data_IF_708101049213
#
_entry.id   IF_708101049213
#
_cell.length_a   1.000
_cell.length_b   1.000
_cell.length_c   1.000
_cell.angle_alpha   90.00
_cell.angle_beta   90.00
_cell.angle_gamma   90.00
#
_symmetry.space_group_name_H-M   'P 1'
#
loop_
_entity.id
_entity.type
_entity.pdbx_description
1 polymer ?
#
# COMPACT_ATOMS: atom_id res chain seq x y z
N UNK A 1 24.04 -14.56 -2.98
CA UNK A 1 22.40 -14.53 -3.23
C UNK A 1 21.47 -15.87 -4.03
N UNK A 2 21.58 -17.09 -2.59
CA UNK A 2 20.84 -18.05 -2.89
C UNK A 2 19.63 -17.90 -3.75
N UNK A 3 19.35 -18.56 -4.55
CA UNK A 3 17.85 -19.19 -5.49
C UNK A 3 17.04 -19.51 -4.45
N UNK A 4 15.99 -18.17 -4.09
CA UNK A 4 14.92 -19.12 -4.08
C UNK A 4 13.72 -19.20 -5.10
N UNK A 5 14.14 -19.92 -5.92
CA UNK A 5 13.71 -20.40 -7.08
C UNK A 5 13.02 -21.68 -6.92
N UNK A 6 11.51 -22.57 -7.30
CA UNK A 6 11.48 -23.46 -7.05
C UNK A 6 10.60 -24.39 -5.90
N UNK A 7 9.22 -24.34 -5.47
CA UNK A 7 8.42 -25.39 -5.64
C UNK A 7 7.02 -24.36 -5.99
N UNK A 8 6.48 -25.67 -6.58
CA UNK A 8 5.11 -24.87 -6.79
C UNK A 8 3.99 -25.72 -6.24
N UNK A 9 3.77 -24.64 -4.87
CA UNK A 9 2.77 -24.52 -4.74
C UNK A 9 2.54 -23.01 -4.77
N UNK A 10 1.01 -22.11 -4.98
CA UNK A 10 1.09 -20.92 -4.97
C UNK A 10 1.88 -19.81 -3.62
N UNK A 11 3.29 -20.07 -3.34
CA UNK A 11 3.63 -19.76 -2.07
C UNK A 11 3.50 -18.25 -2.01
N UNK A 12 3.03 -17.29 -0.89
CA UNK A 12 3.09 -16.17 -0.60
C UNK A 12 4.40 -15.46 -0.80
N UNK A 13 4.17 -14.87 -1.37
CA UNK A 13 5.44 -13.81 -1.72
C UNK A 13 6.39 -13.57 -0.71
N UNK A 14 5.58 -13.49 0.38
CA UNK A 14 6.15 -12.87 1.53
C UNK A 14 5.51 -13.55 2.41
N UNK A 15 5.97 -14.80 3.59
CA UNK A 15 5.39 -15.27 4.44
C UNK A 15 4.78 -14.17 5.79
N UNK A 16 3.53 -14.79 6.06
CA UNK A 16 2.90 -14.32 7.11
C UNK A 16 3.74 -14.53 7.88
N UNK A 17 4.72 -15.35 8.48
CA UNK A 17 5.26 -15.52 9.78
C UNK A 17 6.52 -13.92 10.08
N UNK A 18 6.91 -13.54 8.72
CA UNK A 18 7.93 -12.27 8.50
C UNK A 18 6.95 -11.23 8.45
N UNK A 19 5.84 -11.11 8.05
CA UNK A 19 5.08 -9.89 8.91
C UNK A 19 4.71 -9.63 9.98
N UNK A 20 5.00 -10.77 10.62
CA UNK A 20 3.99 -10.89 12.07
C UNK A 20 5.75 -10.92 12.88
N UNK A 21 7.40 -10.95 12.69
CA UNK A 21 8.20 -10.61 13.35
C UNK A 21 8.24 -9.03 13.26
N UNK A 22 7.72 -7.80 12.54
CA UNK A 22 7.87 -6.57 12.35
C UNK A 22 9.59 -6.43 11.84
N UNK A 23 9.86 -7.01 11.49
CA UNK A 23 11.06 -6.52 10.37
C UNK A 23 10.63 -6.04 9.48
N UNK A 24 11.83 -5.33 8.99
CA UNK A 24 12.15 -4.69 8.04
C UNK A 24 12.58 -5.05 6.50
N UNK A 25 11.22 -4.78 5.56
CA UNK A 25 11.61 -6.16 3.97
C UNK A 25 13.42 -5.74 3.72
N UNK A 26 14.07 -6.85 3.53
CA UNK A 26 15.82 -6.62 3.05
C UNK A 26 15.67 -6.37 1.48
N UNK A 27 16.11 -5.60 0.91
CA UNK A 27 15.94 -5.14 -0.27
C UNK A 27 17.66 -5.24 -0.67
N UNK A 28 19.07 -4.73 -0.40
CA UNK A 28 20.35 -5.34 0.10
C UNK A 28 20.51 -5.43 1.31
N UNK A 29 22.25 -5.64 1.16
CA UNK A 29 23.12 -5.57 2.29
C UNK A 29 23.32 -4.22 3.23
N UNK A 30 22.56 -3.16 2.58
CA UNK A 30 22.79 -1.64 3.00
C UNK A 30 21.27 -1.39 3.52
N UNK A 31 20.26 -1.40 2.68
CA UNK A 31 18.78 -1.20 2.49
C UNK A 31 17.56 -1.55 2.94
N UNK A 32 16.81 -1.93 3.85
CA UNK A 32 15.86 -2.50 3.81
C UNK A 32 14.51 -1.42 3.57
N UNK A 33 13.19 -1.65 3.44
CA UNK A 33 12.03 -1.09 3.14
C UNK A 33 11.53 -1.22 4.89
N UNK A 34 11.16 -0.02 5.41
CA UNK A 34 10.77 -0.11 6.96
C UNK A 34 9.62 -0.74 7.10
N UNK A 35 9.65 -1.30 7.84
CA UNK A 35 7.95 -2.01 8.38
C UNK A 35 7.41 -0.78 9.45
N UNK A 36 6.39 -0.20 9.57
CA UNK A 36 5.90 1.21 10.37
C UNK A 36 6.28 0.64 11.32
N UNK A 37 6.05 1.56 12.55
CA UNK A 37 5.29 1.71 13.80
C UNK A 37 4.18 2.39 14.00
N UNK A 38 2.94 2.38 14.30
CA UNK A 38 2.07 3.13 14.68
C UNK A 38 2.27 4.77 14.73
N UNK A 39 3.31 4.85 15.95
CA UNK A 39 4.78 5.92 16.47
C UNK A 39 5.02 6.48 14.97
N UNK A 40 5.61 6.33 14.39
CA UNK A 40 6.06 6.74 13.20
C UNK A 40 5.13 7.42 12.36
N UNK A 41 4.29 6.60 11.86
CA UNK A 41 3.01 7.26 10.96
C UNK A 41 2.51 8.61 11.39
N UNK A 42 2.32 8.80 13.16
CA UNK A 42 2.00 10.26 13.44
C UNK A 42 3.18 11.22 14.01
N UNK A 43 4.32 10.52 13.61
CA UNK A 43 5.34 11.42 13.40
C UNK A 43 5.63 12.19 12.01
N UNK A 44 4.67 11.93 11.35
CA UNK A 44 5.63 12.35 9.81
C UNK A 44 5.00 13.83 10.00
N UNK A 45 3.63 13.98 10.38
CA UNK A 45 3.65 15.67 10.55
C UNK A 45 3.26 16.39 12.09
N UNK A 46 4.52 15.95 12.38
CA UNK A 46 5.20 16.86 14.14
C UNK A 46 4.56 18.69 14.41
N UNK A 47 4.88 18.69 12.88
CA UNK A 47 4.78 20.29 13.15
C UNK A 47 3.49 20.66 13.34
N UNK A 48 2.33 19.90 12.51
CA UNK A 48 1.09 20.21 12.80
C UNK A 48 0.20 19.15 13.74
N UNK A 49 0.54 18.91 14.74
CA UNK A 49 0.31 17.73 16.04
C UNK A 49 -0.02 16.65 15.28
N UNK A 50 0.16 16.72 13.99
CA UNK A 50 -0.17 14.89 13.60
C UNK A 50 -1.55 15.17 12.36
N UNK A 51 -2.07 15.95 12.70
CA UNK A 51 -3.12 16.58 12.16
C UNK A 51 -3.48 15.92 10.52
N UNK A 52 -2.31 15.64 9.89
CA UNK A 52 -2.09 15.01 8.19
C UNK A 52 -1.30 14.06 8.47
N UNK A 53 -0.75 13.57 9.12
CA UNK A 53 -0.03 12.52 9.38
C UNK A 53 -0.75 11.09 8.34
N UNK A 54 -1.99 10.87 8.98
CA UNK A 54 -2.67 9.63 8.72
C UNK A 54 -2.84 10.07 6.65
N UNK A 55 -3.45 10.68 6.46
CA UNK A 55 -3.30 11.04 4.79
C UNK A 55 -2.17 11.54 3.97
N UNK A 56 -0.92 11.37 4.93
CA UNK A 56 0.49 11.59 4.25
C UNK A 56 0.76 10.41 4.23
N UNK A 57 0.67 9.66 5.60
CA UNK A 57 0.98 8.45 5.10
C UNK A 57 0.29 7.35 4.04
N UNK A 58 -0.93 7.53 3.47
CA UNK A 58 -1.77 6.94 2.46
C UNK A 58 -1.07 7.45 1.35
N UNK A 59 -1.33 8.70 1.18
CA UNK A 59 -0.29 8.97 -0.07
C UNK A 59 0.82 8.32 0.01
N UNK A 60 1.96 8.44 0.57
CA UNK A 60 3.21 7.80 0.78
C UNK A 60 3.16 6.08 -0.12
N UNK A 61 2.42 5.52 0.27
CA UNK A 61 1.81 4.31 0.36
C UNK A 61 1.60 3.30 -0.99
N UNK A 62 0.81 4.72 -1.63
CA UNK A 62 -0.04 4.88 -3.01
C UNK A 62 0.90 5.37 -4.16
N UNK A 63 2.07 5.56 -3.43
CA UNK A 63 3.95 5.38 -4.42
C UNK A 63 3.91 3.98 -4.67
N UNK A 64 3.86 3.16 -4.09
CA UNK A 64 4.28 1.80 -4.37
C UNK A 64 2.99 0.58 -4.80
N UNK A 65 2.31 1.60 -4.82
CA UNK A 65 0.46 0.75 -5.38
C UNK A 65 -0.11 1.07 -6.47
N UNK A 66 1.21 0.74 -8.01
CA UNK A 66 1.12 0.86 -8.82
C UNK A 66 0.64 -0.20 -10.22
N UNK A 67 -0.38 -1.29 -9.44
CA UNK A 67 -0.85 -2.24 -10.29
C UNK A 67 -1.49 -1.41 -11.53
N UNK A 68 -0.93 -2.39 -13.01
CA UNK A 68 -1.32 -1.71 -13.98
C UNK A 68 -2.94 -1.57 -14.06
N UNK A 69 -3.28 -2.71 -13.83
CA UNK A 69 -4.90 -2.96 -13.72
C UNK A 69 -5.45 -1.34 -13.05
N UNK A 70 -5.02 -1.12 -11.98
CA UNK A 70 -5.43 -0.32 -11.37
C UNK A 70 -5.17 1.24 -12.40
N UNK A 71 -4.37 1.29 -13.08
CA UNK A 71 -3.79 2.83 -13.91
C UNK A 71 -4.35 1.99 -15.06
N UNK A 72 -5.22 1.55 -15.70
CA UNK A 72 -5.79 0.95 -17.32
C UNK A 72 -5.99 2.08 -17.69
N UNK A 73 -6.99 3.37 -17.34
CA UNK A 73 -7.20 4.33 -17.68
C UNK A 73 -6.03 5.42 -18.57
N UNK A 74 -5.17 5.38 -17.28
CA UNK A 74 -4.18 6.43 -17.62
C UNK A 74 -3.08 5.76 -18.46
N UNK A 75 -2.59 4.48 -18.50
CA UNK A 75 -1.95 3.76 -19.58
C UNK A 75 -2.64 4.04 -20.97
N UNK A 76 -4.04 3.30 -21.15
CA UNK A 76 -4.97 3.28 -22.08
C UNK A 76 -4.71 5.26 -23.13
N UNK A 77 -5.29 5.87 -22.09
CA UNK A 77 -4.62 7.86 -22.68
C UNK A 77 -3.28 7.59 -22.86
N UNK A 78 -2.16 7.05 -22.77
CA UNK A 78 -1.22 7.18 -23.42
C UNK A 78 -0.39 6.15 -24.63
N UNK A 79 -1.51 5.38 -24.91
CA UNK A 79 -1.07 4.29 -25.78
C UNK A 79 -0.68 3.32 -25.66
N UNK A 80 -0.84 3.09 -24.23
CA UNK A 80 0.26 1.79 -23.04
C UNK A 80 -0.85 0.62 -22.76
N UNK A 81 -0.42 -0.17 -23.41
CA UNK A 81 -1.41 -1.94 -23.16
C UNK A 81 -0.47 -2.25 -21.45
N UNK A 82 -1.31 -1.87 -20.92
CA UNK A 82 -2.01 -2.54 -19.33
C UNK A 82 -1.51 -4.00 -18.95
N UNK A 83 -1.83 -5.12 -19.66
CA UNK A 83 -1.79 -6.27 -19.68
C UNK A 83 -0.13 -6.72 -19.87
N UNK A 84 0.40 -5.80 -20.87
CA UNK A 84 2.33 -5.41 -21.19
C UNK A 84 3.27 -5.13 -19.84
N UNK A 85 2.19 -4.18 -19.37
CA UNK A 85 2.96 -3.26 -18.39
C UNK A 85 3.37 -3.84 -16.84
N UNK A 86 4.73 -3.18 -16.27
CA UNK A 86 4.70 -4.10 -15.06
C UNK A 86 4.56 -2.74 -14.02
N UNK A 87 4.31 -3.15 -12.91
CA UNK A 87 3.91 -2.04 -11.92
C UNK A 87 5.05 -1.39 -11.84
N UNK A 88 6.38 -1.78 -11.91
CA UNK A 88 7.33 -0.42 -11.72
C UNK A 88 7.60 0.05 -13.61
N UNK A 89 7.09 -0.43 -13.94
CA UNK A 89 6.87 0.52 -15.30
C UNK A 89 5.73 1.88 -15.28
N UNK A 90 5.02 1.25 -14.47
CA UNK A 90 3.95 2.04 -14.04
C UNK A 90 4.12 3.26 -13.31
N UNK A 91 5.22 2.75 -12.07
CA UNK A 91 5.69 4.00 -11.33
C UNK A 91 6.64 4.72 -11.53
N UNK A 92 7.74 3.95 -12.65
CA UNK A 92 8.45 5.28 -13.30
C UNK A 92 7.54 5.68 -14.27
N UNK A 93 6.57 5.84 -15.11
CA UNK A 93 5.35 6.89 -15.78
C UNK A 93 4.86 7.53 -15.36
N UNK A 94 4.82 7.53 -13.50
CA UNK A 94 3.91 8.02 -13.12
C UNK A 94 4.75 9.28 -12.26
N UNK A 95 5.84 8.52 -11.59
CA UNK A 95 6.82 9.75 -11.33
C UNK A 95 7.25 10.61 -12.22
N UNK A 96 8.03 10.51 -13.55
CA UNK A 96 8.53 11.43 -14.74
C UNK A 96 6.87 12.25 -15.39
N UNK A 97 5.94 12.15 -15.06
CA UNK A 97 4.59 12.97 -15.28
C UNK A 97 4.73 13.71 -14.24
N UNK A 98 5.00 13.27 -12.85
CA UNK A 98 4.96 14.34 -11.95
C UNK A 98 6.11 15.06 -11.61
N UNK A 99 7.27 14.67 -12.17
CA UNK A 99 8.54 15.89 -11.94
C UNK A 99 8.48 16.55 -13.33
N UNK A 100 8.11 16.10 -14.33
CA UNK A 100 7.37 16.97 -15.79
C UNK A 100 6.51 18.00 -15.24
N UNK A 101 5.57 18.00 -14.60
CA UNK A 101 4.79 18.68 -14.06
C UNK A 101 5.25 20.06 -13.03
N UNK A 102 5.95 19.24 -12.03
CA UNK A 102 6.72 19.89 -11.04
C UNK A 102 7.31 21.25 -11.47
N UNK A 103 8.28 20.70 -12.61
CA UNK A 103 9.61 21.34 -13.26
C UNK A 103 8.84 22.62 -13.68
N UNK A 104 7.37 22.32 -14.76
CA UNK A 104 6.59 23.18 -15.35
C UNK A 104 5.97 24.40 -14.83
N UNK A 105 5.33 23.61 -13.39
CA UNK A 105 5.11 25.04 -12.31
C UNK A 105 6.32 25.97 -11.40
N UNK A 106 7.49 24.93 -11.52
CA UNK A 106 8.62 25.91 -10.92
C UNK A 106 9.61 26.94 -11.45
N UNK A 107 9.23 26.66 -12.71
CA UNK A 107 9.64 27.51 -14.04
C UNK A 107 9.84 29.08 -13.79
N UNK A 108 9.23 29.83 -12.95
CA UNK A 108 8.80 30.99 -12.69
C UNK A 108 9.28 31.50 -11.16
N UNK A 109 9.73 29.95 -10.33
CA UNK A 109 10.21 30.39 -8.97
C UNK A 109 11.72 30.59 -8.59
N UNK A 110 12.05 31.44 -7.63
CA UNK A 110 13.79 31.45 -7.10
C UNK A 110 14.10 29.87 -6.40
N UNK A 111 15.42 29.90 -6.81
CA UNK A 111 16.36 28.78 -6.58
C UNK A 111 15.91 27.68 -4.89
N UNK A 112 15.52 28.80 -4.18
CA UNK A 112 15.10 28.71 -2.73
C UNK A 112 14.03 27.44 -2.56
N UNK A 113 12.77 28.81 -3.37
CA UNK A 113 11.45 27.75 -3.64
C UNK A 113 11.56 26.55 -4.24
N UNK A 114 12.50 25.83 -5.27
CA UNK A 114 12.22 24.65 -5.83
C UNK A 114 12.92 23.69 -5.23
N UNK A 115 14.20 23.80 -3.92
CA UNK A 115 14.33 23.20 -3.10
C UNK A 115 13.41 22.81 -2.30
N UNK A 116 12.60 23.33 -1.36
CA UNK A 116 11.10 23.06 -0.67
C UNK A 116 10.32 21.96 -1.37
N UNK A 117 9.66 22.93 -2.80
CA UNK A 117 9.13 21.66 -3.32
C UNK A 117 9.36 20.33 -3.79
N UNK A 118 10.63 20.29 -4.20
CA UNK A 118 11.45 19.01 -4.04
C UNK A 118 11.02 18.21 -3.19
N UNK A 119 11.63 18.59 -1.53
CA UNK A 119 11.60 18.37 -0.64
C UNK A 119 9.68 17.64 0.21
N UNK A 120 9.37 18.34 -0.64
CA UNK A 120 7.63 18.12 0.03
C UNK A 120 6.94 17.60 -1.16
N UNK A 121 8.05 16.66 -2.21
CA UNK A 121 7.37 15.54 -3.02
C UNK A 121 6.96 14.72 -2.37
N UNK A 122 5.78 13.82 -2.45
CA UNK A 122 5.35 12.74 -1.77
C UNK A 122 6.49 11.24 -2.17
N UNK A 123 6.89 11.29 -3.38
CA UNK A 123 8.03 10.36 -3.98
C UNK A 123 9.34 10.44 -3.17
N UNK A 124 9.83 11.57 -2.77
CA UNK A 124 11.00 12.02 -2.09
C UNK A 124 10.92 11.65 -1.12
N UNK A 125 9.88 12.28 0.07
CA UNK A 125 8.91 11.88 0.94
C UNK A 125 9.01 10.69 1.33
N UNK A 126 8.34 9.62 0.32
CA UNK A 126 7.85 7.99 0.61
C UNK A 126 9.13 7.32 0.55
N UNK A 127 10.38 7.87 0.12
CA UNK A 127 11.08 7.04 -0.13
C UNK A 127 12.46 7.37 0.48
N UNK A 128 12.14 8.69 1.51
CA UNK A 128 12.68 9.18 2.88
C UNK A 128 12.34 8.18 4.08
N UNK A 129 11.07 8.11 3.94
CA UNK A 129 9.88 7.59 5.12
C UNK A 129 10.81 6.26 4.79
N UNK A 130 10.39 5.45 4.08
CA UNK A 130 10.41 3.90 4.25
C UNK A 130 11.90 3.36 3.57
N UNK A 131 13.01 4.03 2.69
CA UNK A 131 14.11 3.73 2.70
C UNK A 131 15.37 4.17 3.41
N UNK A 132 14.93 5.46 3.93
CA UNK A 132 15.52 6.44 4.30
C UNK A 132 16.81 7.08 3.22
N UNK A 133 16.06 7.31 2.33
CA UNK A 133 16.74 7.59 1.27
C UNK A 133 16.12 9.14 0.49
N UNK A 134 16.94 10.34 0.72
CA UNK A 134 16.27 11.47 0.40
C UNK A 134 16.27 11.62 -0.87
N UNK A 135 17.13 11.30 -1.96
CA UNK A 135 17.27 11.19 -3.07
C UNK A 135 17.22 9.92 -4.14
N UNK A 136 16.12 10.62 -5.30
CA UNK A 136 16.77 8.71 -5.86
C UNK A 136 16.51 9.38 -7.44
N UNK A 137 17.16 8.52 -8.83
CA UNK A 137 16.71 8.62 -9.82
C UNK A 137 16.54 7.50 -10.75
N UNK A 138 16.00 7.51 -12.26
CA UNK A 138 15.30 6.61 -12.86
C UNK A 138 17.27 6.22 -14.19
N UNK A 139 17.74 5.17 -13.64
CA UNK A 139 19.03 5.00 -14.61
C UNK A 139 18.28 4.32 -15.51
N UNK A 140 18.26 4.09 -17.02
CA UNK A 140 17.92 3.45 -18.40
C UNK A 140 19.31 2.81 -18.29
N UNK A 141 19.03 1.35 -18.90
CA UNK A 141 20.40 0.61 -19.24
C UNK A 141 20.08 0.06 -20.71
N UNK A 142 21.17 0.02 -21.25
CA UNK A 142 21.48 -0.30 -22.63
C UNK A 142 20.72 -0.89 -22.85
N UNK A 143 19.69 -2.38 -22.82
CA UNK A 143 19.02 -3.09 -23.10
C UNK A 143 17.47 -2.56 -22.70
N UNK A 144 17.56 -1.27 -22.55
CA UNK A 144 16.00 -0.80 -22.17
C UNK A 144 15.59 -0.79 -20.61
N UNK A 145 15.77 -1.35 -19.46
CA UNK A 145 15.24 -1.86 -18.98
C UNK A 145 15.93 -0.34 -17.77
N UNK A 146 14.86 -0.06 -16.74
CA UNK A 146 14.72 0.52 -16.21
C UNK A 146 15.53 0.46 -14.62
N UNK A 147 15.81 0.91 -14.05
CA UNK A 147 16.58 0.78 -12.36
C UNK A 147 16.50 2.11 -11.72
N UNK A 148 15.46 2.15 -10.39
CA UNK A 148 16.45 3.34 -9.25
C UNK A 148 17.44 2.96 -8.93
N UNK A 149 18.27 4.22 -8.65
CA UNK A 149 19.76 3.88 -8.00
C UNK A 149 19.53 5.67 -7.08
N UNK A 150 20.37 5.12 -6.26
CA UNK A 150 20.34 5.97 -5.26
C UNK A 150 21.83 6.88 -5.11
N UNK A 151 22.23 7.86 -4.34
CA UNK A 151 23.74 8.13 -4.05
C UNK A 151 24.63 8.01 -5.82
N UNK A 152 25.63 7.91 -5.56
CA UNK A 152 26.65 7.73 -6.67
C UNK A 152 26.44 6.64 -7.58
N UNK A 153 25.09 5.79 -7.62
CA UNK A 153 24.50 5.07 -8.56
C UNK A 153 24.53 3.84 -7.85
N UNK A 154 24.31 3.56 -6.26
CA UNK A 154 24.12 2.44 -5.89
C UNK A 154 22.66 2.22 -6.19
N UNK A 155 22.20 0.63 -6.44
CA UNK A 155 20.96 0.32 -6.76
C UNK A 155 20.42 0.42 -5.76
N UNK A 156 18.90 0.55 -5.88
CA UNK A 156 17.68 0.82 -5.08
C UNK A 156 16.75 -0.46 -5.25
N UNK A 157 16.27 0.05 -6.60
CA UNK A 157 14.61 -0.62 -7.15
C UNK A 157 14.95 -1.31 -8.44
N UNK A 158 14.72 -2.22 -8.98
CA UNK A 158 14.51 -2.82 -10.16
C UNK A 158 12.91 -3.44 -10.25
N UNK A 159 12.19 -3.86 -11.45
CA UNK A 159 10.89 -4.91 -11.50
C UNK A 159 10.63 -5.59 -10.42
N UNK A 160 11.72 -6.42 -10.22
CA UNK A 160 11.56 -8.16 -9.49
C UNK A 160 11.61 -7.29 -8.09
N UNK A 161 11.85 -6.89 -7.95
CA UNK A 161 12.68 -5.53 -6.34
C UNK A 161 11.38 -5.02 -5.60
N UNK A 162 10.51 -4.18 -7.00
CA UNK A 162 9.60 -3.32 -6.84
C UNK A 162 8.27 -4.07 -6.46
N UNK A 163 8.08 -5.36 -7.02
CA UNK A 163 7.00 -6.18 -6.80
C UNK A 163 6.52 -6.62 -5.42
N UNK A 164 8.11 -7.08 -4.84
CA UNK A 164 8.24 -7.73 -3.36
C UNK A 164 7.72 -6.70 -2.52
N UNK A 165 8.31 -5.29 -2.68
CA UNK A 165 8.12 -3.95 -1.71
C UNK A 165 6.21 -3.72 -2.22
N UNK A 166 5.82 -3.85 -3.61
CA UNK A 166 4.32 -3.65 -3.58
C UNK A 166 3.22 -4.24 -2.82
N UNK A 167 3.98 -5.53 -3.15
CA UNK A 167 3.04 -6.75 -2.04
C UNK A 167 3.01 -6.47 -0.67
N UNK A 168 4.57 -6.55 -0.12
CA UNK A 168 5.15 -5.97 1.38
C UNK A 168 3.65 -4.72 1.82
N UNK A 169 3.83 -3.81 1.48
CA UNK A 169 2.89 -2.29 1.02
C UNK A 169 1.52 -2.91 1.46
N UNK A 170 1.16 -3.88 0.29
CA UNK A 170 -0.33 -4.44 0.25
C UNK A 170 -0.90 -5.11 1.52
N UNK A 171 0.36 -6.05 2.35
CA UNK A 171 0.01 -7.16 3.23
C UNK A 171 0.01 -6.31 4.69
N UNK A 172 1.09 -5.43 5.05
CA UNK A 172 1.41 -4.78 5.91
C UNK A 172 0.38 -3.69 6.12
N UNK A 173 -0.70 -3.17 5.20
CA UNK A 173 -1.59 -2.14 5.09
C UNK A 173 -3.21 -2.55 5.30
N UNK A 174 -3.40 -4.36 5.13
CA UNK A 174 -4.52 -4.93 4.36
C UNK A 174 -5.16 -4.67 3.58
N UNK A 175 -4.44 -4.07 2.26
CA UNK A 175 -4.72 -3.66 1.01
C UNK A 175 -5.12 -5.18 0.43
N UNK A 176 -7.05 -5.86 -0.06
CA UNK A 176 -6.90 -6.43 -0.42
C UNK A 176 -6.58 -6.90 -1.82
N UNK A 177 -5.84 -8.08 -2.82
CA UNK A 177 -5.06 -7.92 -3.86
C UNK A 177 -6.91 -7.87 -5.10
N UNK A 178 -6.98 -6.71 -5.77
CA UNK A 178 -7.68 -6.46 -6.64
C UNK A 178 -8.29 -7.68 -7.64
N UNK A 179 -9.72 -8.02 -7.94
CA UNK A 179 -10.01 -8.72 -8.16
C UNK A 179 -9.36 -8.73 -9.94
N UNK A 180 -8.57 -9.20 -10.61
CA UNK A 180 -7.87 -9.25 -11.97
C UNK A 180 -9.01 -10.11 -13.14
N UNK A 181 -9.66 -9.02 -13.99
CA UNK A 181 -10.42 -9.52 -14.99
C UNK A 181 -9.38 -9.77 -15.95
N UNK A 182 -8.71 -10.95 -16.57
CA UNK A 182 -8.65 -11.00 -17.82
C UNK A 182 -9.49 -10.84 -19.57
N UNK A 183 -9.37 -10.00 -19.90
CA UNK A 183 -10.35 -9.88 -20.85
C UNK A 183 -10.27 -11.30 -21.68
N UNK A 184 -11.13 -11.32 -22.45
CA UNK A 184 -11.24 -12.54 -23.34
C UNK A 184 -10.69 -11.80 -24.93
N UNK A 185 -10.61 -10.85 -25.09
CA UNK A 185 -10.17 -10.02 -26.40
C UNK A 185 -10.30 -8.88 -26.55
N UNK A 186 -9.58 -8.03 -27.71
CA UNK A 186 -9.41 -6.33 -27.91
C UNK A 186 -11.04 -6.08 -27.39
N UNK A 187 -12.09 -6.34 -27.58
CA UNK A 187 -13.13 -5.26 -27.33
C UNK A 187 -13.51 -5.59 -25.50
N UNK A 188 -13.48 -7.01 -25.38
CA UNK A 188 -13.40 -7.09 -24.14
C UNK A 188 -12.91 -5.82 -22.76
N UNK A 189 -11.69 -5.90 -23.79
CA UNK A 189 -10.31 -5.06 -22.84
C UNK A 189 -10.88 -3.27 -22.75
N UNK A 190 -11.82 -2.93 -24.10
CA UNK A 190 -11.69 -1.72 -24.40
C UNK A 190 -13.01 -1.75 -23.62
N UNK A 191 -14.12 -2.32 -23.19
CA UNK A 191 -14.91 -2.15 -21.96
C UNK A 191 -14.82 -1.90 -20.98
N UNK A 192 -13.88 -2.84 -20.45
CA UNK A 192 -13.04 -2.95 -18.84
C UNK A 192 -12.55 -1.19 -18.85
N UNK A 193 -11.74 -1.06 -19.70
CA UNK A 193 -11.03 0.26 -19.36
C UNK A 193 -12.56 1.71 -19.61
N UNK A 194 -13.36 1.58 -20.54
CA UNK A 194 -14.26 2.52 -20.59
C UNK A 194 -15.23 2.42 -19.00
N UNK A 195 -15.18 1.26 -18.52
CA UNK A 195 -16.37 1.13 -17.53
C UNK A 195 -15.75 1.66 -16.21
N UNK A 196 -14.35 1.42 -16.09
CA UNK A 196 -13.23 2.08 -15.16
C UNK A 196 -12.89 3.71 -15.34
N UNK A 197 -13.34 3.97 -16.82
CA UNK A 197 -13.44 5.17 -16.92
C UNK A 197 -14.53 5.97 -16.14
N UNK A 198 -15.65 5.70 -16.42
CA UNK A 198 -16.55 6.08 -15.68
C UNK A 198 -16.70 5.73 -14.46
N UNK A 199 -16.46 4.99 -14.02
CA UNK A 199 -16.43 4.50 -12.60
C UNK A 199 -15.36 5.84 -11.92
N UNK A 200 -14.46 6.14 -12.23
CA UNK A 200 -13.92 7.16 -11.97
C UNK A 200 -14.14 8.10 -11.91
N UNK A 201 -14.63 8.55 -13.04
CA UNK A 201 -15.55 10.22 -12.83
C UNK A 201 -16.61 10.15 -11.91
N UNK A 202 -17.51 9.04 -12.00
CA UNK A 202 -18.53 9.02 -10.89
C UNK A 202 -17.98 9.47 -9.54
N UNK A 203 -16.41 8.28 -8.82
CA UNK A 203 -16.01 8.25 -7.66
C UNK A 203 -15.71 10.08 -7.45
N UNK A 204 -15.03 10.73 -8.54
CA UNK A 204 -14.45 12.10 -8.33
C UNK A 204 -15.88 13.21 -8.05
N UNK A 205 -17.21 12.79 -8.88
CA UNK A 205 -18.16 13.67 -8.28
C UNK A 205 -18.60 13.91 -6.73
N UNK A 206 -18.33 11.47 -6.32
CA UNK A 206 -19.05 11.88 -5.12
C UNK A 206 -18.33 12.96 -4.27
N UNK A 207 -16.60 12.47 -4.52
CA UNK A 207 -15.72 12.83 -3.31
C UNK A 207 -16.02 14.34 -3.06
N UNK A 208 -16.56 15.17 -3.48
CA UNK A 208 -17.02 16.57 -3.40
C UNK A 208 -17.42 16.49 -2.05
N UNK A 209 -18.33 15.69 -1.33
CA UNK A 209 -19.59 16.46 -0.78
C UNK A 209 -18.98 15.19 0.68
N UNK A 210 -18.23 14.39 0.47
CA UNK A 210 -17.87 13.56 2.14
C UNK A 210 -16.54 14.06 2.72
N UNK A 211 -16.75 14.96 3.56
CA UNK A 211 -15.68 15.39 4.27
C UNK A 211 -15.20 13.94 5.09
N UNK A 212 -14.79 13.12 4.42
CA UNK A 212 -14.63 11.22 4.99
C UNK A 212 -13.45 11.96 6.27
N UNK A 213 -14.20 10.93 7.32
CA UNK A 213 -13.37 10.66 8.47
C UNK A 213 -12.42 10.60 8.71
N UNK A 214 -10.98 11.61 8.39
CA UNK A 214 -9.90 12.03 8.75
C UNK A 214 -8.99 11.00 9.70
N UNK A 215 -9.77 10.67 10.87
CA UNK A 215 -9.11 9.45 11.52
C UNK A 215 -9.59 8.17 11.79
N UNK A 216 -9.12 7.61 10.37
CA UNK A 216 -9.41 6.21 10.49
C UNK A 216 -8.80 5.22 11.04
N UNK A 217 -7.18 5.73 11.50
CA UNK A 217 -6.06 5.47 12.55
C UNK A 217 -5.79 5.01 13.99
N UNK A 218 -6.78 6.75 14.09
CA UNK A 218 -6.90 6.81 15.51
C UNK A 218 -8.28 6.23 15.96
N UNK A 219 -9.21 5.71 15.10
CA UNK A 219 -10.75 5.12 15.10
C UNK A 219 -10.01 3.67 15.13
N UNK A 220 -8.67 3.06 14.51
CA UNK A 220 -8.65 1.70 14.89
C UNK A 220 -8.14 1.33 15.98
N UNK A 221 -6.84 2.28 16.20
CA UNK A 221 -6.10 2.40 17.57
C UNK A 221 -6.86 2.17 19.00
N UNK A 222 -8.53 2.93 18.94
CA UNK A 222 -8.84 3.36 19.97
C UNK A 222 -9.80 1.72 20.36
N UNK A 223 -10.45 1.30 18.80
CA UNK A 223 -10.99 -0.44 18.69
C UNK A 223 -10.13 -1.03 19.25
N UNK A 224 -8.88 -1.56 18.71
CA UNK A 224 -7.94 -2.25 19.70
C UNK A 224 -7.80 -1.94 20.73
N UNK A 225 -7.86 -1.29 21.20
CA UNK A 225 -6.96 -1.05 23.16
C UNK A 225 -7.62 -0.92 23.88
N UNK A 226 -9.54 -1.24 23.45
CA UNK A 226 -10.93 -0.86 24.39
C UNK A 226 -11.33 -2.29 24.08
N UNK A 227 -11.47 -3.18 23.16
CA UNK A 227 -12.06 -4.82 22.19
C UNK A 227 -10.98 -5.93 22.85
N UNK A 228 -9.74 -5.80 23.02
CA UNK A 228 -8.53 -6.43 22.98
C UNK A 228 -8.18 -6.86 24.89
N UNK A 229 -8.57 -7.86 25.03
CA UNK A 229 -8.24 -8.55 26.52
C UNK A 229 -6.46 -8.40 27.00
N UNK A 230 -6.62 -7.13 27.23
CA UNK A 230 -5.51 -6.53 27.98
C UNK A 230 -3.32 -6.78 27.29
N UNK A 231 -4.24 -7.23 25.82
CA UNK A 231 -2.57 -7.01 25.14
C UNK A 231 -2.19 -5.80 24.59
N UNK A 232 -3.14 -5.13 24.65
CA UNK A 232 -2.76 -3.35 23.44
C UNK A 232 -3.21 -2.55 24.76
N UNK A 233 -3.05 -1.50 25.09
CA UNK A 233 -3.47 -0.69 26.11
C UNK A 233 -2.78 0.98 25.55
N UNK A 234 -3.55 1.96 26.29
CA UNK A 234 -3.26 3.24 25.74
C UNK A 234 -1.58 3.52 25.79
N UNK A 235 -1.05 2.75 26.61
CA UNK A 235 0.45 2.98 26.89
C UNK A 235 1.30 1.95 25.73
N UNK A 236 1.25 1.20 25.16
CA UNK A 236 1.90 0.34 24.35
C UNK A 236 1.51 0.88 22.90
N UNK A 237 0.02 0.86 22.40
CA UNK A 237 -0.47 1.14 21.44
C UNK A 237 0.29 1.49 20.49
N UNK A 238 0.96 2.36 20.77
CA UNK A 238 1.92 3.55 19.69
C UNK A 238 2.93 2.24 18.65
N UNK A 239 3.13 1.37 19.65
CA UNK A 239 4.62 0.88 19.68
C UNK A 239 4.18 -0.19 18.49
N UNK A 240 2.73 -0.67 17.93
CA UNK A 240 2.44 -1.47 17.20
C UNK A 240 3.07 -1.36 16.13
N UNK A 241 3.57 -2.20 15.17
CA UNK A 241 3.44 -2.23 14.17
C UNK A 241 2.26 -1.92 13.19
N UNK A 242 1.95 -1.52 11.95
CA UNK A 242 0.85 -1.50 11.22
C UNK A 242 0.24 -2.67 10.82
N UNK A 243 1.27 -3.67 10.54
CA UNK A 243 0.59 -4.81 10.22
C UNK A 243 -0.19 -5.57 11.36
N UNK A 244 0.63 -5.35 12.73
CA UNK A 244 -0.43 -5.46 13.43
C UNK A 244 -1.16 -5.35 14.46
N UNK A 245 -1.37 -4.01 14.19
CA UNK A 245 -2.70 -3.31 14.49
C UNK A 245 -3.40 -4.07 13.27
N UNK A 246 -3.41 -4.39 12.33
CA UNK A 246 -4.58 -4.55 10.94
C UNK A 246 -4.96 -6.04 11.28
N UNK A 247 -3.53 -6.87 11.56
CA UNK A 247 -4.32 -8.33 11.55
C UNK A 247 -5.21 -8.36 13.09
N UNK A 248 -4.53 -7.83 13.82
CA UNK A 248 -5.26 -7.46 15.25
C UNK A 248 -6.93 -7.10 15.16
N UNK A 249 -7.64 -5.85 14.64
CA UNK A 249 -8.46 -5.46 14.24
C UNK A 249 -8.84 -7.18 13.43
N UNK A 250 -9.23 -7.38 12.24
CA UNK A 250 -9.43 -8.58 11.44
C UNK A 250 -9.77 -9.83 12.29
N UNK A 251 -8.78 -10.34 13.03
CA UNK A 251 -8.90 -11.33 13.82
C UNK A 251 -9.59 -11.20 15.10
N UNK A 252 -9.98 -9.61 15.93
CA UNK A 252 -10.80 -9.27 17.09
C UNK A 252 -12.61 -9.26 16.14
N UNK A 253 -12.47 -8.90 15.47
CA UNK A 253 -13.50 -8.87 14.46
C UNK A 253 -14.08 -9.89 13.88
N UNK A 254 -12.57 -11.02 14.00
CA UNK A 254 -13.21 -12.52 13.38
C UNK A 254 -14.02 -13.50 14.73
N UNK A 255 -13.31 -13.09 15.95
CA UNK A 255 -13.76 -13.15 17.12
C UNK A 255 -14.96 -12.76 17.67
N UNK A 256 -15.42 -11.81 17.62
CA UNK A 256 -17.28 -11.58 17.37
C UNK A 256 -17.99 -12.13 17.16
N UNK A 257 -17.62 -12.08 15.93
CA UNK A 257 -18.34 -12.86 15.08
C UNK A 257 -18.80 -14.02 15.31
N UNK A 258 -17.44 -14.95 15.39
CA UNK A 258 -17.84 -16.60 16.00
C UNK A 258 -18.20 -16.74 17.67
N UNK A 259 -18.11 -15.67 17.94
CA UNK A 259 -18.95 -16.12 19.44
C UNK A 259 -20.35 -15.40 19.79
N UNK A 260 -20.91 -14.60 18.67
CA UNK A 260 -22.38 -14.15 18.24
C UNK A 260 -23.10 -15.06 17.75
N UNK A 261 -22.15 -15.47 17.17
CA UNK A 261 -22.49 -16.77 16.21
C UNK A 261 -22.73 -18.13 16.58
N UNK A 262 -22.22 -18.31 17.57
CA UNK A 262 -22.18 -19.49 18.73
C UNK A 262 -22.94 -18.88 19.87
N UNK A 263 -23.32 -17.85 20.44
CA UNK A 263 -24.55 -17.26 21.15
C UNK A 263 -25.67 -17.68 20.46
N UNK A 264 -26.06 -17.62 19.02
CA UNK A 264 -27.02 -17.48 18.30
C UNK A 264 -27.70 -19.23 18.28
N UNK A 265 -26.49 -19.73 17.98
CA UNK A 265 -27.07 -21.16 17.72
C UNK A 265 -27.45 -21.98 19.01
N UNK A 266 -26.51 -21.76 20.03
CA UNK A 266 -27.08 -21.91 21.62
C UNK A 266 -28.32 -21.68 21.84
N UNK A 267 -28.35 -20.12 22.11
CA UNK A 267 -30.05 -20.14 21.97
C UNK A 267 -31.25 -20.46 21.12
N UNK A 268 -31.08 -21.25 20.14
CA UNK A 268 -32.08 -21.67 18.85
C UNK A 268 -31.92 -20.86 18.08
N UNK A 269 -31.60 -19.05 17.67
CA UNK A 269 -32.18 -18.11 16.72
C UNK A 269 -30.93 -18.39 15.42
N UNK A 270 -29.83 -19.36 15.55
CA UNK A 270 -29.69 -19.86 14.03
C UNK A 270 -28.96 -21.19 14.28
N UNK A 271 -29.78 -21.69 13.15
CA UNK A 271 -29.79 -23.08 13.00
C UNK A 271 -28.32 -23.91 12.48
N UNK A 272 -28.02 -24.72 13.23
CA UNK A 272 -26.31 -25.15 13.26
C UNK A 272 -25.84 -25.54 12.21
N UNK A 273 -27.29 -26.23 11.36
CA UNK A 273 -27.05 -27.08 9.88
C UNK A 273 -26.57 -26.04 9.01
N UNK A 274 -26.93 -25.15 8.98
CA UNK A 274 -26.62 -23.95 7.82
C UNK A 274 -25.55 -23.15 8.20
N UNK A 275 -24.74 -23.59 9.25
CA UNK A 275 -22.89 -22.70 9.03
C UNK A 275 -22.10 -23.33 9.15
N UNK A 276 -21.02 -23.37 8.22
CA UNK A 276 -19.89 -23.98 8.42
C UNK A 276 -18.96 -23.45 9.14
N UNK A 277 -18.64 -24.05 10.91
CA UNK A 277 -17.94 -23.80 11.92
C UNK A 277 -16.41 -23.91 11.34
N UNK A 278 -16.30 -24.67 10.45
CA UNK A 278 -14.93 -24.71 9.92
C UNK A 278 -14.26 -23.27 9.42
N UNK A 279 -15.32 -22.87 8.82
CA UNK A 279 -14.70 -21.54 8.23
C UNK A 279 -15.19 -20.37 9.15
N UNK A 280 -16.26 -20.51 9.96
CA UNK A 280 -16.45 -19.43 10.91
C UNK A 280 -15.59 -18.96 12.29
N UNK A 281 -14.14 -20.06 12.47
CA UNK A 281 -13.21 -20.27 13.26
C UNK A 281 -12.02 -18.86 13.10
N UNK A 282 -12.30 -18.40 14.21
CA UNK A 282 -11.71 -17.17 14.16
C UNK A 282 -9.97 -17.11 13.80
N UNK A 283 -9.29 -19.03 14.44
CA UNK A 283 -7.92 -18.69 14.56
C UNK A 283 -7.00 -19.14 13.35
N UNK A 284 -8.41 -19.15 12.08
CA UNK A 284 -7.87 -19.54 10.35
C UNK A 284 -7.86 -18.24 9.89
#
# INVERSE_FOLDING_TARGET
MQTLAQTNNEKELIPKSFLQSGNDLPITNEIAFKHPLVQDIFDIDKEHLGLYSEDIYYQMINVFLTDPYTYMVFLDDKGIDYESTTPFEVFCLLFVEYMEKLINISKPLEDDSFGILIKNNIYFRAFSFFFGVDSFYIKQEQDGKKTLCYDDGKFLLNDDVYNYVMEFVKRINGIPEGERINPEDEWAKQILIEDERERLKKHALKHKDDETNTNRLGNLLSTITWTCNGGVTPFNRNQLHIYDLVDGIERTSKLLNYKNTMIGVYSGCIDKKKINLNELHWAK
#
